data_IF_548773321917
#
_entry.id   IF_548773321917
#
_cell.length_a   1.000
_cell.length_b   1.000
_cell.length_c   1.000
_cell.angle_alpha   90.00
_cell.angle_beta   90.00
_cell.angle_gamma   90.00
#
_symmetry.space_group_name_H-M   'P 1'
#
loop_
_entity.id
_entity.type
_entity.pdbx_description
1 polymer ?
#
# COMPACT_ATOMS: atom_id res chain seq x y z
N UNK A 1 -11.63 -36.51 -7.54
CA UNK A 1 -11.28 -35.34 -7.34
C UNK A 1 -10.28 -35.01 -6.56
N UNK A 2 -10.15 -34.97 -5.07
CA UNK A 2 -9.52 -34.50 -4.41
C UNK A 2 -8.03 -35.54 -4.05
N UNK A 3 -8.41 -36.93 -4.31
CA UNK A 3 -7.21 -37.59 -4.32
C UNK A 3 -6.18 -37.26 -5.30
N UNK A 4 -6.37 -36.73 -6.72
CA UNK A 4 -5.98 -36.72 -7.85
C UNK A 4 -4.83 -35.49 -7.62
N UNK A 5 -5.37 -34.49 -6.99
CA UNK A 5 -5.22 -32.78 -6.86
C UNK A 5 -4.12 -32.82 -5.75
N UNK A 6 -4.01 -33.90 -4.40
CA UNK A 6 -3.31 -34.26 -3.70
C UNK A 6 -2.13 -34.79 -3.83
N UNK A 7 -1.81 -35.70 -4.77
CA UNK A 7 -1.42 -36.53 -5.50
C UNK A 7 -0.28 -35.10 -6.98
N UNK A 8 -1.08 -34.28 -7.31
CA UNK A 8 -0.79 -33.37 -8.56
C UNK A 8 0.57 -32.63 -7.09
N UNK A 9 -0.26 -32.12 -6.17
CA UNK A 9 0.48 -30.86 -5.51
C UNK A 9 1.83 -31.79 -4.54
N UNK A 10 2.30 -32.98 -4.32
CA UNK A 10 2.81 -33.62 -3.59
C UNK A 10 4.34 -34.09 -5.28
N UNK A 11 3.60 -34.22 -5.81
CA UNK A 11 4.51 -34.77 -7.32
C UNK A 11 5.01 -32.97 -8.11
N UNK A 12 4.79 -32.14 -8.10
CA UNK A 12 4.87 -30.91 -8.56
C UNK A 12 6.30 -30.30 -8.36
N UNK A 13 6.82 -30.25 -9.59
CA UNK A 13 8.46 -29.93 -9.81
C UNK A 13 9.23 -28.96 -8.81
N UNK A 14 8.17 -27.92 -8.35
CA UNK A 14 8.70 -26.90 -7.91
C UNK A 14 8.06 -26.40 -6.15
N UNK A 15 6.84 -27.43 -6.09
CA UNK A 15 6.65 -27.70 -4.64
C UNK A 15 7.19 -28.32 -4.15
N UNK A 16 8.23 -27.67 -3.08
CA UNK A 16 8.21 -28.33 -1.59
C UNK A 16 7.66 -29.18 -0.55
N UNK A 17 7.97 -29.71 0.32
CA UNK A 17 7.59 -30.33 1.23
C UNK A 17 6.57 -29.46 2.32
N UNK A 18 4.86 -29.54 2.26
CA UNK A 18 3.73 -29.30 2.85
C UNK A 18 4.06 -28.98 4.18
N UNK A 19 4.06 -27.43 4.43
CA UNK A 19 3.98 -26.99 6.07
C UNK A 19 2.70 -27.00 6.41
N UNK A 20 2.52 -27.28 7.88
CA UNK A 20 1.75 -27.50 8.63
C UNK A 20 1.27 -25.86 8.81
N UNK A 21 -0.18 -25.08 8.38
CA UNK A 21 -0.67 -23.97 9.12
C UNK A 21 -1.80 -24.38 10.12
N UNK A 22 -2.15 -22.75 10.86
CA UNK A 22 -2.91 -22.65 11.53
C UNK A 22 -4.13 -22.46 11.50
N UNK A 23 -4.21 -21.84 10.08
CA UNK A 23 -5.52 -21.55 9.25
C UNK A 23 -6.09 -22.98 8.37
N UNK A 24 -7.10 -23.10 8.22
CA UNK A 24 -7.60 -23.60 6.87
C UNK A 24 -7.01 -23.88 5.47
N UNK A 25 -6.21 -23.26 5.84
CA UNK A 25 -5.09 -23.40 4.00
C UNK A 25 -3.99 -24.04 4.32
N UNK A 26 -3.47 -24.96 3.37
CA UNK A 26 -2.48 -25.88 2.32
C UNK A 26 -1.51 -24.64 2.55
N UNK A 27 -0.11 -25.47 2.63
CA UNK A 27 0.98 -24.15 2.32
C UNK A 27 2.03 -25.07 2.16
N UNK A 28 2.58 -24.69 0.62
CA UNK A 28 3.72 -25.17 -0.04
C UNK A 28 4.75 -24.36 -0.46
N UNK A 29 6.08 -24.51 0.25
CA UNK A 29 7.40 -23.38 0.08
C UNK A 29 7.65 -23.96 -1.84
N UNK A 30 8.10 -22.64 -2.33
CA UNK A 30 8.28 -22.77 -3.67
C UNK A 30 9.42 -22.77 -3.76
N UNK A 31 10.15 -24.17 -4.75
CA UNK A 31 11.68 -23.88 -5.19
C UNK A 31 12.12 -22.50 -5.61
N UNK A 32 13.08 -22.48 -5.44
CA UNK A 32 13.83 -20.64 -5.49
C UNK A 32 15.35 -20.94 -6.16
N UNK A 33 15.20 -20.55 -7.10
CA UNK A 33 16.68 -20.46 -8.21
C UNK A 33 17.62 -19.86 -7.12
N UNK A 34 19.15 -20.19 -7.19
CA UNK A 34 19.93 -19.41 -7.19
C UNK A 34 20.21 -18.20 -7.55
N UNK A 35 19.58 -17.21 -6.69
CA UNK A 35 19.87 -15.86 -7.26
C UNK A 35 21.25 -15.22 -6.68
N UNK A 36 21.48 -13.57 -6.92
CA UNK A 36 23.06 -13.16 -6.93
C UNK A 36 22.50 -12.67 -4.94
N UNK A 37 23.63 -12.12 -4.59
CA UNK A 37 23.53 -12.62 -2.92
C UNK A 37 22.67 -11.00 -3.09
N UNK A 38 22.83 -9.55 -3.04
CA UNK A 38 21.84 -8.50 -3.42
C UNK A 38 20.60 -8.57 -3.55
N UNK A 39 20.10 -10.07 -4.76
CA UNK A 39 18.59 -10.05 -4.97
C UNK A 39 18.04 -11.59 -4.10
N UNK A 40 18.91 -12.28 -3.21
CA UNK A 40 18.41 -13.51 -2.75
C UNK A 40 17.45 -13.49 -1.86
N UNK A 41 16.69 -14.77 -2.42
CA UNK A 41 14.86 -14.60 -1.46
C UNK A 41 15.19 -16.08 -1.00
N UNK A 42 15.16 -16.03 0.44
CA UNK A 42 15.16 -17.17 1.66
C UNK A 42 13.85 -18.09 1.14
N UNK A 43 12.86 -17.83 0.81
CA UNK A 43 11.99 -18.96 0.82
C UNK A 43 10.79 -17.82 0.29
N UNK A 44 9.72 -18.19 -0.25
CA UNK A 44 8.12 -17.95 -0.77
C UNK A 44 7.21 -19.58 -0.80
N UNK A 45 6.15 -19.31 -0.94
CA UNK A 45 5.24 -20.25 -0.23
C UNK A 45 3.83 -19.84 -1.02
N UNK A 46 3.61 -20.88 -1.79
CA UNK A 46 1.92 -20.63 -2.71
C UNK A 46 1.21 -21.48 -1.21
N UNK A 47 0.01 -20.58 -0.83
CA UNK A 47 -1.31 -20.67 0.25
C UNK A 47 -2.24 -20.98 -0.79
N UNK A 48 -2.49 -22.62 -0.28
CA UNK A 48 -3.97 -22.90 -1.46
C UNK A 48 -4.92 -22.59 -0.22
N UNK A 49 -6.26 -22.19 -0.13
CA UNK A 49 -7.02 -22.52 0.74
C UNK A 49 -8.18 -23.55 0.92
N UNK A 50 -8.85 -24.07 1.86
CA UNK A 50 -9.03 -25.44 2.21
C UNK A 50 -10.56 -26.01 0.92
N UNK A 51 -10.76 -24.38 0.69
CA UNK A 51 -12.45 -24.18 -0.10
C UNK A 51 -12.00 -23.67 -2.24
N UNK A 52 -10.35 -23.90 -1.90
CA UNK A 52 -9.77 -23.69 -3.36
C UNK A 52 -10.92 -24.13 -4.76
N UNK A 53 -11.22 -25.27 -4.74
CA UNK A 53 -11.57 -26.01 -6.40
C UNK A 53 -12.86 -24.94 -6.13
N UNK A 54 -13.74 -24.68 -5.04
CA UNK A 54 -14.85 -24.22 -5.54
C UNK A 54 -15.04 -22.77 -5.74
N UNK A 55 -14.27 -22.21 -4.86
CA UNK A 55 -14.43 -20.69 -4.53
C UNK A 55 -13.02 -19.78 -4.19
N UNK A 56 -11.99 -20.83 -3.80
CA UNK A 56 -11.14 -20.27 -3.00
C UNK A 56 -10.00 -19.82 -3.92
N UNK A 57 -9.35 -19.17 -3.52
CA UNK A 57 -7.99 -18.49 -4.51
C UNK A 57 -6.88 -18.62 -4.08
N UNK A 58 -5.54 -19.18 -4.52
CA UNK A 58 -4.41 -19.40 -4.43
C UNK A 58 -3.71 -18.33 -4.13
N UNK A 59 -2.76 -18.11 -3.27
CA UNK A 59 -1.99 -16.78 -3.27
C UNK A 59 -0.67 -17.40 -3.14
N UNK A 60 0.41 -16.30 -3.63
CA UNK A 60 1.88 -16.36 -3.12
C UNK A 60 2.66 -15.63 -2.38
N UNK A 61 3.15 -16.03 -1.26
CA UNK A 61 3.36 -14.72 0.07
C UNK A 61 4.87 -15.68 0.16
N UNK A 62 5.55 -14.03 0.73
CA UNK A 62 7.27 -13.92 0.80
C UNK A 62 6.91 -13.54 2.33
N UNK A 63 8.10 -13.92 2.98
CA UNK A 63 8.55 -13.27 4.52
C UNK A 63 8.24 -12.09 4.45
N UNK A 64 7.61 -11.84 5.72
CA UNK A 64 7.34 -9.96 6.10
C UNK A 64 8.57 -9.41 5.90
N UNK A 65 9.69 -9.85 5.84
CA UNK A 65 11.19 -8.96 6.32
C UNK A 65 11.34 -8.50 4.93
N UNK A 66 10.56 -8.96 3.41
CA UNK A 66 10.91 -8.40 2.07
C UNK A 66 9.75 -7.22 1.85
N UNK A 67 8.96 -7.07 2.87
CA UNK A 67 7.85 -5.56 2.73
C UNK A 67 8.56 -4.53 2.56
N UNK A 68 8.66 -3.95 1.73
CA UNK A 68 8.98 -2.60 1.19
C UNK A 68 10.80 -2.86 1.12
N UNK A 69 11.33 -3.81 0.39
CA UNK A 69 12.60 -3.96 0.61
C UNK A 69 12.58 -4.81 -0.94
N UNK A 70 11.75 -5.43 -1.53
CA UNK A 70 11.28 -6.08 -3.10
C UNK A 70 9.64 -5.55 -3.36
N UNK A 71 9.87 -4.79 -4.40
CA UNK A 71 8.56 -4.24 -4.83
C UNK A 71 7.88 -5.82 -4.77
N UNK A 72 6.24 -5.50 -5.11
CA UNK A 72 5.27 -6.09 -5.41
C UNK A 72 4.65 -6.90 -4.15
N UNK A 73 5.40 -6.36 -3.05
CA UNK A 73 4.70 -7.48 -1.90
C UNK A 73 3.79 -6.29 -0.71
N UNK A 74 2.88 -7.00 -0.53
CA UNK A 74 2.16 -5.78 0.25
C UNK A 74 2.35 -6.43 1.97
N UNK A 75 1.12 -5.93 2.18
CA UNK A 75 1.62 -5.58 3.20
C UNK A 75 1.61 -7.05 4.91
N UNK A 76 1.34 -8.01 4.13
CA UNK A 76 1.04 -9.15 5.12
C UNK A 76 2.10 -10.52 3.96
N UNK A 77 2.92 -9.87 3.02
CA UNK A 77 3.69 -10.67 2.37
C UNK A 77 3.15 -11.59 1.23
N UNK A 78 2.16 -11.09 0.80
CA UNK A 78 1.60 -11.85 -0.12
C UNK A 78 2.24 -10.78 -1.59
N UNK A 79 2.48 -11.62 -2.61
CA UNK A 79 2.86 -10.78 -3.81
C UNK A 79 1.93 -10.51 -5.03
N UNK A 80 1.59 -9.28 -5.39
CA UNK A 80 1.29 -8.58 -6.11
C UNK A 80 1.34 -9.05 -7.74
N UNK A 81 0.77 -9.68 -8.09
CA UNK A 81 0.99 -10.72 -9.46
C UNK A 81 -0.02 -10.66 -9.91
N UNK A 82 -0.21 -10.37 -11.36
CA UNK A 82 -1.73 -11.60 -12.04
C UNK A 82 -2.11 -12.58 -10.98
N UNK A 83 -3.19 -12.73 -10.28
CA UNK A 83 -3.03 -14.02 -9.21
C UNK A 83 -3.47 -15.08 -9.63
N UNK A 84 -3.92 -15.78 -9.56
CA UNK A 84 -5.31 -17.37 -9.37
C UNK A 84 -6.27 -17.15 -10.39
N UNK A 85 -6.34 -17.15 -11.29
CA UNK A 85 -7.72 -16.91 -12.41
C UNK A 85 -9.07 -17.20 -12.07
N UNK A 86 -9.19 -18.15 -10.72
CA UNK A 86 -10.06 -18.16 -9.98
C UNK A 86 -10.82 -19.43 -10.62
N UNK A 87 -12.18 -19.88 -9.70
CA UNK A 87 -12.91 -21.56 -10.23
C UNK A 87 -13.93 -21.08 -11.71
N UNK A 88 -13.70 -19.56 -11.60
CA UNK A 88 -14.78 -19.04 -13.13
C UNK A 88 -14.14 -19.52 -14.26
N UNK A 89 -12.94 -19.33 -14.36
CA UNK A 89 -11.62 -18.84 -15.42
C UNK A 89 -11.60 -20.52 -16.61
N UNK A 90 -12.66 -21.63 -16.01
CA UNK A 90 -12.72 -22.85 -16.69
C UNK A 90 -11.57 -23.45 -16.73
N UNK A 91 -10.81 -23.11 -15.70
CA UNK A 91 -9.73 -23.87 -15.75
C UNK A 91 -8.98 -25.14 -14.40
N UNK A 92 -9.55 -25.77 -14.43
CA UNK A 92 -9.03 -26.85 -13.40
C UNK A 92 -8.18 -26.51 -12.21
N UNK A 93 -8.53 -27.14 -11.07
CA UNK A 93 -7.65 -26.66 -10.09
C UNK A 93 -6.10 -26.82 -10.32
N UNK A 94 -5.58 -28.12 -10.83
CA UNK A 94 -4.26 -28.49 -11.15
C UNK A 94 -3.98 -27.03 -12.23
N UNK A 95 -4.61 -27.06 -13.11
CA UNK A 95 -4.20 -25.72 -14.03
C UNK A 95 -3.89 -24.48 -13.44
N UNK A 96 -5.06 -23.66 -12.22
CA UNK A 96 -4.71 -22.67 -11.45
C UNK A 96 -3.63 -23.00 -11.04
N UNK A 97 -3.50 -23.57 -9.95
CA UNK A 97 -2.00 -23.61 -9.20
C UNK A 97 -0.58 -23.83 -10.32
N UNK A 98 -0.70 -24.51 -11.36
CA UNK A 98 0.40 -24.14 -12.19
C UNK A 98 0.45 -22.52 -13.03
N UNK A 99 -0.81 -22.45 -13.47
CA UNK A 99 -0.78 -20.87 -13.86
C UNK A 99 0.31 -19.80 -13.13
N UNK A 100 -0.78 -19.59 -11.87
CA UNK A 100 0.21 -19.24 -10.37
C UNK A 100 1.89 -18.90 -10.63
N UNK A 101 1.96 -20.46 -10.40
CA UNK A 101 3.56 -20.86 -10.12
C UNK A 101 4.20 -20.04 -11.57
N UNK A 102 3.97 -20.22 -12.63
CA UNK A 102 4.63 -19.89 -13.74
C UNK A 102 4.68 -18.39 -14.05
N UNK A 103 3.32 -17.79 -13.57
CA UNK A 103 3.16 -16.52 -13.47
C UNK A 103 4.34 -15.54 -12.30
N UNK A 104 4.56 -16.26 -11.15
CA UNK A 104 5.77 -16.24 -10.00
C UNK A 104 6.99 -16.27 -10.50
N UNK A 105 7.51 -17.26 -11.55
CA UNK A 105 8.66 -17.48 -11.79
C UNK A 105 8.72 -16.38 -13.44
N UNK A 106 8.30 -16.41 -14.18
CA UNK A 106 8.17 -15.71 -15.63
C UNK A 106 7.49 -13.69 -15.30
N UNK A 107 7.23 -13.31 -14.21
CA UNK A 107 6.35 -12.34 -13.77
C UNK A 107 7.29 -11.32 -12.56
N UNK A 108 7.56 -12.32 -12.11
CA UNK A 108 8.50 -12.24 -10.60
C UNK A 108 10.16 -12.30 -10.50
N UNK A 109 9.84 -13.98 -10.17
CA UNK A 109 11.22 -14.13 -10.23
C UNK A 109 12.74 -13.78 -11.04
N UNK A 110 12.37 -14.08 -12.68
CA UNK A 110 12.96 -13.67 -13.92
C UNK A 110 13.03 -12.22 -14.05
N UNK A 111 11.96 -11.09 -13.79
CA UNK A 111 12.41 -9.81 -13.73
C UNK A 111 13.23 -9.28 -12.28
N UNK A 112 12.71 -9.97 -11.06
CA UNK A 112 13.39 -9.73 -10.24
C UNK A 112 14.94 -9.69 -10.73
N UNK A 113 15.83 -11.04 -10.91
CA UNK A 113 16.92 -11.31 -10.81
C UNK A 113 18.07 -10.69 -12.05
N UNK A 114 17.48 -10.10 -13.00
CA UNK A 114 17.78 -8.91 -13.50
C UNK A 114 17.87 -7.55 -13.48
N UNK A 115 17.05 -7.13 -12.14
CA UNK A 115 16.53 -5.85 -12.07
C UNK A 115 15.98 -5.11 -12.69
N UNK A 116 15.31 -5.61 -13.50
CA UNK A 116 13.78 -5.06 -14.12
C UNK A 116 12.97 -4.39 -13.20
N UNK A 117 12.92 -4.88 -12.00
CA UNK A 117 12.38 -4.29 -11.18
C UNK A 117 12.66 -3.34 -10.32
N UNK A 118 13.84 -2.27 -10.26
CA UNK A 118 14.23 -1.61 -9.56
C UNK A 118 13.68 -0.70 -9.08
N UNK A 119 13.05 -0.15 -10.34
CA UNK A 119 12.36 1.12 -10.16
C UNK A 119 10.79 1.54 -9.68
N UNK A 120 10.27 0.07 -9.87
CA UNK A 120 8.85 0.12 -9.45
C UNK A 120 8.81 0.26 -8.40
N UNK A 121 9.65 0.93 -7.24
CA UNK A 121 9.55 1.53 -6.30
C UNK A 121 8.96 3.22 -6.56
N UNK A 122 9.59 3.46 -7.34
CA UNK A 122 9.67 4.99 -7.87
C UNK A 122 8.44 4.79 -9.18
N UNK A 123 7.67 4.14 -9.69
CA UNK A 123 6.63 4.10 -10.35
C UNK A 123 5.20 4.02 -9.71
N UNK A 124 5.47 3.42 -8.61
CA UNK A 124 4.10 3.01 -8.04
C UNK A 124 4.22 3.52 -6.45
N UNK A 125 5.11 4.75 -6.50
CA UNK A 125 5.37 5.22 -4.80
C UNK A 125 3.98 5.43 -3.89
N UNK A 126 2.58 5.61 -4.54
CA UNK A 126 1.52 5.75 -3.57
C UNK A 126 1.48 4.23 -2.94
N UNK A 127 1.44 3.16 -3.93
CA UNK A 127 1.18 1.71 -3.45
C UNK A 127 2.24 1.74 -2.00
N UNK A 128 3.13 1.48 -2.25
CA UNK A 128 4.30 1.71 -1.27
C UNK A 128 4.15 2.73 0.03
N UNK A 129 3.60 3.73 -0.57
CA UNK A 129 3.73 4.49 0.72
C UNK A 129 2.14 4.24 1.75
N UNK A 130 1.17 3.41 1.28
CA UNK A 130 0.33 2.81 1.94
C UNK A 130 0.43 2.10 2.57
N UNK A 131 1.30 0.89 1.98
CA UNK A 131 1.87 -0.01 2.61
C UNK A 131 3.06 0.46 4.28
N UNK A 132 3.94 1.31 3.85
CA UNK A 132 4.34 1.96 4.76
C UNK A 132 3.75 2.15 6.13
N UNK A 133 3.08 3.36 5.51
CA UNK A 133 2.09 3.77 6.49
C UNK A 133 1.10 2.91 7.30
N UNK A 134 0.50 1.70 6.72
CA UNK A 134 -0.20 0.86 7.44
C UNK A 134 0.16 0.48 8.33
N UNK A 135 1.17 -0.17 8.40
CA UNK A 135 2.48 -0.77 9.43
C UNK A 135 2.38 0.25 10.65
N UNK A 136 2.36 1.45 10.73
CA UNK A 136 2.41 2.91 11.47
C UNK A 136 1.32 2.73 11.70
N UNK A 137 0.60 2.83 11.84
CA UNK A 137 -1.11 2.52 11.76
C UNK A 137 -1.31 2.69 13.64
N UNK A 138 -1.81 3.27 14.24
CA UNK A 138 -2.58 3.10 15.59
C UNK A 138 -3.75 3.17 15.84
N UNK A 139 -4.19 2.94 16.42
CA UNK A 139 -5.87 3.02 17.05
C UNK A 139 -6.32 4.35 17.77
N UNK A 140 -4.79 4.88 17.74
CA UNK A 140 -5.32 6.23 18.48
C UNK A 140 -5.08 7.51 17.37
N UNK A 141 -4.64 7.04 16.23
CA UNK A 141 -4.34 8.28 15.41
C UNK A 141 -5.58 9.38 15.29
N UNK A 142 -5.72 10.17 15.26
CA UNK A 142 -6.44 11.67 14.98
C UNK A 142 -6.97 11.31 13.66
N UNK A 143 -6.28 11.12 12.58
CA UNK A 143 -7.24 10.83 10.88
C UNK A 143 -6.39 9.35 10.79
N UNK A 144 -7.34 8.92 10.12
CA UNK A 144 -7.77 7.60 9.02
C UNK A 144 -7.45 8.24 7.57
N UNK A 145 -7.87 8.60 7.59
CA UNK A 145 -7.78 9.22 5.89
C UNK A 145 -8.24 10.73 5.34
N UNK A 146 -7.65 11.07 4.36
CA UNK A 146 -7.76 12.32 3.85
C UNK A 146 -8.09 11.95 2.34
N UNK A 147 -9.64 11.94 2.10
CA UNK A 147 -10.10 12.66 0.62
C UNK A 147 -9.88 14.19 -0.03
N UNK A 148 -9.47 14.37 -1.21
CA UNK A 148 -9.21 14.94 -1.65
C UNK A 148 -10.11 15.40 -2.75
N UNK A 149 -10.35 16.72 -2.92
CA UNK A 149 -11.10 17.22 -4.50
C UNK A 149 -10.25 17.41 -5.30
N UNK A 150 -8.95 18.00 -5.29
CA UNK A 150 -7.94 18.81 -5.80
C UNK A 150 -7.53 17.43 -6.98
N UNK A 151 -7.20 18.09 -8.24
CA UNK A 151 -6.30 16.54 -9.19
C UNK A 151 -5.07 16.97 -8.87
N UNK A 152 -4.21 18.32 -8.29
CA UNK A 152 -2.88 18.38 -8.39
C UNK A 152 -3.10 19.34 -7.82
N UNK A 153 -1.66 20.15 -7.15
CA UNK A 153 -0.93 21.23 -6.76
C UNK A 153 0.31 21.91 -7.27
N UNK A 154 0.14 22.34 -7.76
CA UNK A 154 1.60 23.23 -8.28
C UNK A 154 2.75 23.67 -7.42
N UNK A 155 1.80 24.45 -6.40
CA UNK A 155 2.38 24.79 -5.02
C UNK A 155 2.12 24.64 -3.61
N UNK A 156 3.20 25.17 -2.94
CA UNK A 156 3.09 24.46 -1.51
C UNK A 156 1.66 25.49 -1.18
N UNK A 157 1.13 24.85 -0.46
CA UNK A 157 -0.21 25.82 0.24
C UNK A 157 -0.50 25.39 1.31
N UNK A 158 -0.93 26.18 2.50
CA UNK A 158 -1.41 25.80 3.88
C UNK A 158 -3.00 26.31 4.14
N UNK A 159 -4.14 25.93 4.21
CA UNK A 159 -5.75 25.66 4.42
C UNK A 159 -5.75 24.75 5.39
N UNK A 160 -7.41 25.64 5.61
CA UNK A 160 -8.48 24.98 6.79
C UNK A 160 -9.02 23.65 5.73
N UNK A 161 -9.45 22.95 6.18
CA UNK A 161 -10.36 21.97 5.74
C UNK A 161 -11.55 21.23 7.02
N UNK A 162 -12.34 20.57 6.22
CA UNK A 162 -13.11 20.17 7.42
C UNK A 162 -12.09 18.64 8.11
N UNK A 163 -12.92 18.26 8.76
CA UNK A 163 -12.01 17.29 9.84
C UNK A 163 -13.94 16.34 10.31
N UNK A 164 -14.42 15.64 9.98
CA UNK A 164 -14.92 14.61 10.52
C UNK A 164 -14.93 14.04 11.66
N UNK A 165 -14.62 14.49 12.19
CA UNK A 165 -14.15 13.77 14.24
C UNK A 165 -14.33 12.28 14.51
N UNK A 166 -15.88 11.80 13.88
CA UNK A 166 -16.32 10.37 14.03
C UNK A 166 -15.54 9.21 13.64
N UNK A 167 -15.40 9.59 12.12
CA UNK A 167 -14.86 8.90 11.54
C UNK A 167 -13.29 8.85 11.23
N UNK A 168 -12.85 10.06 11.78
CA UNK A 168 -11.84 10.68 11.36
C UNK A 168 -11.21 11.20 10.15
N UNK A 169 -11.53 12.04 9.08
CA UNK A 169 -11.29 12.32 8.13
C UNK A 169 -11.61 13.18 7.46
N UNK A 170 -10.66 13.92 7.05
CA UNK A 170 -10.83 15.35 6.11
C UNK A 170 -10.45 14.99 4.82
N UNK A 171 -11.80 16.19 4.39
CA UNK A 171 -11.63 16.40 3.47
C UNK A 171 -11.22 17.60 2.92
N UNK A 172 -9.92 17.19 1.86
CA UNK A 172 -8.83 18.04 1.46
C UNK A 172 -9.24 18.63 -0.15
N UNK A 173 -9.00 20.50 -0.28
CA UNK A 173 -9.13 21.18 -1.68
C UNK A 173 -9.31 22.08 -1.44
N UNK A 174 -10.08 22.61 -2.65
CA UNK A 174 -9.79 24.04 -3.30
C UNK A 174 -11.50 24.63 -3.30
N UNK A 175 -11.94 23.39 -3.93
CA UNK A 175 -13.57 23.44 -4.12
C UNK A 175 -14.14 23.51 -3.22
N UNK A 176 -14.85 24.70 -2.78
CA UNK A 176 -15.87 24.26 -1.17
C UNK A 176 -17.28 23.95 -2.17
N UNK A 177 -17.16 23.99 -2.99
CA UNK A 177 -18.76 22.91 -3.70
C UNK A 177 -18.65 21.66 -3.53
N UNK A 178 -17.63 20.77 -3.81
CA UNK A 178 -17.55 19.31 -4.26
C UNK A 178 -16.97 19.02 -2.84
N UNK A 179 -16.26 20.07 -1.95
CA UNK A 179 -16.15 19.57 -0.43
C UNK A 179 -17.07 19.59 -0.10
N UNK A 180 -18.09 20.54 0.18
CA UNK A 180 -19.23 20.13 0.86
C UNK A 180 -20.58 19.65 0.45
N UNK A 181 -20.31 19.01 -0.73
CA UNK A 181 -20.98 17.27 -0.91
C UNK A 181 -21.04 16.68 -0.28
N UNK A 182 -19.12 16.11 -0.39
CA UNK A 182 -18.10 15.08 0.40
C UNK A 182 -18.89 14.84 1.94
N UNK A 183 -18.62 16.31 2.38
CA UNK A 183 -19.16 16.76 3.99
C UNK A 183 -20.27 16.25 4.31
N UNK A 184 -21.42 16.65 3.42
CA UNK A 184 -22.70 16.38 3.54
C UNK A 184 -23.26 14.74 3.41
N UNK A 185 -22.11 13.96 2.13
CA UNK A 185 -22.71 12.86 1.87
C UNK A 185 -21.94 11.57 2.96
N UNK A 186 -20.87 12.02 3.78
CA UNK A 186 -20.30 11.41 4.94
C UNK A 186 -20.04 11.68 6.47
N UNK A 187 -20.52 13.34 6.32
CA UNK A 187 -20.74 13.27 8.19
C UNK A 187 -22.00 12.61 8.62
N UNK A 188 -22.95 12.27 8.12
CA UNK A 188 -24.50 11.14 8.56
C UNK A 188 -24.59 12.27 9.60
N UNK A 189 -24.62 13.60 10.42
CA UNK A 189 -24.63 14.01 11.67
C UNK A 189 -23.32 14.41 12.42
N UNK A 190 -22.60 13.70 11.91
CA UNK A 190 -21.27 13.67 12.85
C UNK A 190 -20.91 15.35 12.65
N UNK A 191 -19.97 15.09 14.35
CA UNK A 191 -19.16 16.94 14.62
C UNK A 191 -18.39 16.86 13.14
N UNK A 192 -18.38 18.03 12.85
CA UNK A 192 -17.19 18.71 12.08
C UNK A 192 -16.52 20.20 12.43
N UNK A 193 -15.11 20.00 12.60
CA UNK A 193 -14.16 20.80 12.83
C UNK A 193 -13.34 21.10 11.93
N UNK A 194 -12.35 22.08 11.75
CA UNK A 194 -11.40 22.63 10.95
C UNK A 194 -10.06 21.82 11.44
N UNK A 195 -9.34 21.73 10.60
CA UNK A 195 -8.06 21.14 11.00
C UNK A 195 -7.04 22.59 9.72
N UNK A 196 -5.93 22.39 9.70
CA UNK A 196 -4.78 22.80 9.35
C UNK A 196 -4.32 21.53 8.19
N UNK A 197 -4.60 22.17 7.10
CA UNK A 197 -3.83 21.36 5.71
C UNK A 197 -2.94 22.19 5.16
N UNK A 198 -1.52 21.04 5.48
CA UNK A 198 -0.31 21.35 4.31
C UNK A 198 -0.27 20.50 3.36
N UNK A 199 -0.85 21.18 1.92
CA UNK A 199 -0.45 20.63 0.77
C UNK A 199 0.95 20.83 -0.25
N UNK A 200 1.84 19.46 0.03
CA UNK A 200 2.91 19.69 -0.39
C UNK A 200 3.51 19.06 -1.82
N UNK A 201 3.61 19.62 -2.89
CA UNK A 201 4.08 19.02 -4.39
C UNK A 201 5.24 18.30 -4.24
N UNK A 202 5.18 16.79 -4.05
CA UNK A 202 6.72 16.40 -4.31
C UNK A 202 6.90 16.01 -5.67
N UNK A 203 7.95 16.20 -6.05
CA UNK A 203 8.86 16.50 -7.62
C UNK A 203 9.24 14.59 -7.46
N UNK A 204 9.80 14.29 -6.39
CA UNK A 204 10.34 13.12 -7.08
C UNK A 204 9.78 11.45 -6.11
N UNK A 205 9.23 10.87 -6.45
CA UNK A 205 8.31 9.90 -5.56
C UNK A 205 9.43 9.38 -4.27
N UNK A 206 8.64 9.16 -3.15
CA UNK A 206 9.42 8.18 -1.91
C UNK A 206 9.29 6.91 -2.24
N UNK A 207 10.49 6.72 -2.11
CA UNK A 207 11.17 5.58 -2.27
C UNK A 207 11.56 4.87 -0.02
N UNK A 208 11.40 3.84 -0.46
CA UNK A 208 11.97 3.75 0.75
C UNK A 208 13.13 3.67 1.59
N UNK A 209 14.15 3.84 0.77
CA UNK A 209 15.14 4.71 1.08
C UNK A 209 15.15 6.38 1.61
N UNK A 210 14.25 7.09 0.96
CA UNK A 210 13.82 8.43 1.00
C UNK A 210 12.47 8.76 1.67
N UNK A 211 11.61 7.87 2.61
CA UNK A 211 11.51 8.27 3.29
C UNK A 211 11.29 8.96 4.27
N UNK A 212 10.36 9.90 4.85
CA UNK A 212 10.41 10.01 5.93
C UNK A 212 10.48 9.26 7.08
N UNK A 213 11.57 9.17 8.04
CA UNK A 213 11.87 8.22 9.16
C UNK A 213 11.13 8.80 10.23
N UNK A 214 11.62 9.85 10.80
CA UNK A 214 11.27 10.47 12.02
C UNK A 214 9.95 12.23 11.61
N UNK A 215 9.97 12.38 12.58
CA UNK A 215 9.29 13.73 12.54
C UNK A 215 10.26 14.97 12.03
N UNK A 216 11.29 14.81 12.17
CA UNK A 216 11.95 15.99 12.20
C UNK A 216 12.54 16.23 10.26
N UNK A 217 12.70 15.04 9.76
CA UNK A 217 12.59 14.89 8.37
C UNK A 217 11.21 15.51 7.65
N UNK A 218 10.05 15.06 8.34
CA UNK A 218 9.08 15.89 7.81
C UNK A 218 8.81 17.37 8.70
N UNK A 219 9.83 17.64 9.47
CA UNK A 219 9.46 19.21 9.32
C UNK A 219 10.44 19.57 8.76
N UNK A 220 11.19 19.47 8.24
CA UNK A 220 12.78 19.38 7.15
C UNK A 220 11.95 19.75 6.02
N UNK A 221 11.18 18.26 5.54
CA UNK A 221 10.24 18.73 3.87
C UNK A 221 9.18 20.20 4.03
N UNK A 222 8.71 20.26 5.25
CA UNK A 222 7.58 21.65 5.38
C UNK A 222 8.23 22.91 5.03
N UNK A 223 9.42 22.87 5.79
CA UNK A 223 10.31 24.21 5.72
C UNK A 223 11.06 24.13 4.52
N UNK A 224 11.71 23.17 3.76
CA UNK A 224 11.92 23.29 2.47
C UNK A 224 10.86 23.79 1.39
N UNK A 225 9.79 22.97 1.41
CA UNK A 225 8.86 23.39 0.38
C UNK A 225 7.89 24.62 0.59
N UNK A 226 7.42 24.89 1.60
CA UNK A 226 6.70 26.28 2.19
C UNK A 226 7.48 27.58 2.52
N UNK A 227 8.85 26.84 2.74
CA UNK A 227 9.33 28.50 3.39
C UNK A 227 9.50 28.25 4.91
N UNK A 228 10.16 28.83 5.18
CA UNK A 228 10.66 28.94 6.15
C UNK A 228 9.19 29.75 7.42
N UNK A 229 8.60 31.08 6.97
CA UNK A 229 7.27 31.70 7.68
C UNK A 229 6.13 31.27 7.44
N UNK A 230 5.60 30.48 6.86
CA UNK A 230 4.90 29.84 6.67
C UNK A 230 4.75 28.67 7.22
N UNK A 231 5.80 27.67 6.90
CA UNK A 231 6.20 26.35 7.73
C UNK A 231 6.14 26.92 9.08
N UNK A 232 6.88 27.74 9.94
CA UNK A 232 7.01 28.20 10.77
C UNK A 232 5.27 28.14 11.88
N UNK A 233 4.54 29.16 11.05
CA UNK A 233 3.10 29.53 11.47
C UNK A 233 2.57 28.28 11.26
N UNK A 234 2.55 27.49 9.97
CA UNK A 234 1.75 25.93 10.43
C UNK A 234 2.44 24.99 11.55
N UNK A 235 3.42 24.93 11.78
CA UNK A 235 4.02 23.97 13.00
C UNK A 235 3.78 24.86 14.37
N UNK A 236 3.56 26.00 14.50
CA UNK A 236 3.11 26.97 15.25
C UNK A 236 1.50 26.51 15.57
N UNK A 237 0.95 26.58 14.43
CA UNK A 237 -0.23 26.40 15.28
C UNK A 237 -1.25 24.49 15.45
N UNK A 238 0.18 23.50 15.28
CA UNK A 238 0.34 22.15 16.25
C UNK A 238 -0.03 22.57 17.77
N UNK A 239 0.87 23.01 17.66
CA UNK A 239 1.64 23.31 19.63
C UNK A 239 0.25 23.63 20.43
N UNK A 240 -0.98 24.44 20.01
CA UNK A 240 -1.93 24.92 20.46
C UNK A 240 -3.06 24.29 20.86
N UNK A 241 -3.88 23.39 19.51
CA UNK A 241 -4.74 22.55 20.28
C UNK A 241 -4.98 21.34 18.94
N UNK A 242 -5.19 20.17 19.01
CA UNK A 242 -6.08 19.24 18.22
C UNK A 242 -5.50 19.39 16.84
N UNK A 243 -4.46 18.32 16.03
CA UNK A 243 -4.76 17.87 15.16
C UNK A 243 -4.15 18.13 13.78
N UNK A 244 -3.10 17.84 13.64
CA UNK A 244 -2.26 18.66 11.98
C UNK A 244 -2.41 17.58 11.21
N UNK A 245 -2.02 18.18 9.64
CA UNK A 245 -2.08 17.18 8.69
C UNK A 245 -1.82 17.44 7.64
N UNK A 246 -0.60 16.80 7.00
CA UNK A 246 0.14 16.96 6.27
C UNK A 246 -0.42 16.15 4.72
N UNK A 247 -0.20 16.70 3.61
CA UNK A 247 -0.96 16.24 2.31
C UNK A 247 0.22 16.22 1.59
N UNK A 248 0.61 15.14 1.82
CA UNK A 248 1.81 15.35 0.32
C UNK A 248 0.87 14.64 -0.73
N UNK A 249 1.21 15.95 -1.97
CA UNK A 249 0.50 15.53 -3.81
C UNK A 249 2.04 15.44 -4.56
N UNK A 250 1.56 14.19 -4.50
CA UNK A 250 2.47 13.66 -5.48
C UNK A 250 2.73 13.54 -7.49
N UNK A 251 3.55 14.08 -7.97
CA UNK A 251 3.84 14.88 -9.55
C UNK A 251 3.07 14.07 -10.26
N UNK A 252 3.24 12.56 -10.15
CA UNK A 252 2.90 11.88 -11.01
C UNK A 252 2.14 10.50 -11.24
N UNK A 253 0.73 10.93 -10.39
CA UNK A 253 0.16 10.11 -10.97
C UNK A 253 -1.47 10.79 -10.87
N UNK A 254 -1.82 10.26 -12.12
CA UNK A 254 -3.15 10.40 -12.23
C UNK A 254 -4.47 10.85 -12.20
N UNK A 255 -5.13 11.33 -13.28
CA UNK A 255 -6.52 12.00 -13.63
C UNK A 255 -7.87 10.67 -12.54
N UNK A 256 -7.52 10.67 -11.31
CA UNK A 256 -8.64 10.50 -11.30
C UNK A 256 -9.27 11.29 -9.75
N UNK A 257 -10.86 11.95 -9.87
CA UNK A 257 -11.17 12.82 -9.35
C UNK A 257 -11.17 12.57 -7.46
N UNK A 258 -10.93 11.54 -7.55
CA UNK A 258 -10.51 10.59 -5.56
C UNK A 258 -9.59 9.97 -5.68
N UNK A 259 -8.69 10.83 -5.42
CA UNK A 259 -7.40 10.08 -4.44
C UNK A 259 -7.49 10.16 -2.76
N UNK A 260 -7.19 8.22 -3.02
CA UNK A 260 -6.72 8.75 -1.25
C UNK A 260 -5.70 8.82 -0.73
N UNK A 261 -5.77 9.92 -0.22
CA UNK A 261 -4.10 10.17 0.63
C UNK A 261 -4.24 9.79 2.26
N UNK A 262 -3.12 9.27 2.48
CA UNK A 262 -2.72 9.03 4.00
C UNK A 262 -1.97 9.84 4.51
N UNK A 263 -2.69 10.35 5.62
CA UNK A 263 -2.04 11.04 6.41
C UNK A 263 -0.81 10.99 6.44
N UNK A 264 0.36 11.73 6.77
CA UNK A 264 1.80 11.94 7.74
C UNK A 264 1.24 12.31 8.96
N UNK A 265 2.19 11.27 9.63
CA UNK A 265 2.53 10.82 11.10
C UNK A 265 2.13 12.21 12.17
N UNK A 266 1.06 12.35 13.01
CA UNK A 266 0.70 13.16 14.68
C UNK A 266 2.20 14.02 15.03
N UNK A 267 1.77 15.10 14.79
CA UNK A 267 2.66 16.07 15.59
C UNK A 267 2.30 15.77 16.68
#
# INVERSE_FOLDING_TARGET
MQKGFDQFLREHKYLLDEIETSNSSRRFPLWIPDLSNERAIDTAWIEIPSDFADKGLAKISLPEKYILKIPHIENHGNLCIDGDPGPLSGCSPEERIEQIIDLFYSSFIEPWSRGDLDDHFAKEAMNYWAIHYSRYLTSTQPVVKIYTTDHKVDLPRVYKSPYIESIRIVIAGNDSSIRNRYVNAISCGSNISSVMVCEIPISFPFTPETWPKNLKDIQRLIKAKLGSIDADKYLESVGRKKGVFIKLSFLEQLTVPLGIFYPMVQL
#
